data_IF_242045051717
#
_entry.id   IF_242045051717
#
_cell.length_a   1.000
_cell.length_b   1.000
_cell.length_c   1.000
_cell.angle_alpha   90.00
_cell.angle_beta   90.00
_cell.angle_gamma   90.00
#
_symmetry.space_group_name_H-M   'P 1'
#
loop_
_entity.id
_entity.type
_entity.pdbx_description
1 polymer ?
#
# COMPACT_ATOMS: atom_id res chain seq x y z
N UNK A 1 18.25 4.67 11.82
CA UNK A 1 17.82 3.69 10.80
C UNK A 1 17.95 4.55 9.85
N UNK A 2 19.16 4.57 8.44
CA UNK A 2 19.54 5.11 8.12
C UNK A 2 18.37 4.91 6.98
N UNK A 3 17.89 6.51 6.32
CA UNK A 3 16.93 6.96 5.27
C UNK A 3 17.77 6.18 3.88
N UNK A 4 16.91 5.63 3.00
CA UNK A 4 18.01 5.61 1.75
C UNK A 4 17.29 6.28 0.33
N UNK A 5 17.97 6.70 0.02
CA UNK A 5 17.06 7.10 -1.57
C UNK A 5 16.52 6.29 -2.26
N UNK A 6 15.43 5.91 -2.80
CA UNK A 6 15.11 5.05 -3.73
C UNK A 6 14.84 5.48 -5.27
N UNK A 7 15.13 4.45 -6.05
CA UNK A 7 15.07 4.58 -7.62
C UNK A 7 13.54 4.65 -7.57
N UNK A 8 13.39 5.91 -8.22
CA UNK A 8 11.75 6.24 -8.76
C UNK A 8 11.35 5.83 -9.97
N UNK A 9 10.17 5.30 -10.30
CA UNK A 9 9.89 4.46 -12.03
C UNK A 9 8.66 4.15 -11.65
N UNK A 10 8.33 2.70 -12.46
CA UNK A 10 6.88 2.17 -12.62
C UNK A 10 7.08 1.00 -12.65
N UNK A 11 6.38 -0.03 -12.80
CA UNK A 11 6.15 -1.55 -12.52
C UNK A 11 5.79 -1.58 -14.06
N UNK A 12 6.06 -2.49 -14.65
CA UNK A 12 5.22 -2.68 -16.41
C UNK A 12 5.55 -4.09 -16.56
N UNK A 13 4.77 -4.33 -17.60
CA UNK A 13 5.05 -5.62 -18.72
C UNK A 13 6.62 -5.61 -19.13
N UNK A 14 7.42 -6.32 -18.89
CA UNK A 14 8.50 -6.54 -19.64
C UNK A 14 8.32 -6.56 -21.42
N UNK A 15 7.15 -6.59 -21.87
CA UNK A 15 6.85 -6.79 -23.35
C UNK A 15 5.37 -6.68 -23.37
N UNK A 16 4.76 -6.31 -24.70
CA UNK A 16 3.04 -6.38 -24.83
C UNK A 16 2.37 -7.86 -24.08
N UNK A 17 3.39 -8.85 -24.48
CA UNK A 17 2.72 -10.52 -24.57
C UNK A 17 3.68 -11.30 -23.65
N UNK A 18 4.51 -10.62 -22.66
CA UNK A 18 5.05 -10.91 -21.42
C UNK A 18 4.28 -10.48 -20.13
N UNK A 19 4.16 -11.90 -19.55
CA UNK A 19 3.71 -12.01 -17.71
C UNK A 19 4.75 -11.35 -16.91
N UNK A 20 6.41 -11.27 -17.50
CA UNK A 20 7.42 -10.80 -16.20
C UNK A 20 6.94 -9.10 -16.08
N UNK A 21 7.12 -8.72 -14.87
CA UNK A 21 7.17 -7.71 -14.87
C UNK A 21 8.49 -6.97 -14.25
N UNK A 22 8.83 -5.89 -15.10
CA UNK A 22 9.79 -4.88 -14.41
C UNK A 22 9.66 -3.84 -14.05
N UNK A 23 10.96 -3.28 -13.31
CA UNK A 23 10.64 -2.00 -12.84
C UNK A 23 11.21 -1.11 -13.78
N UNK A 24 10.96 0.12 -14.32
CA UNK A 24 11.71 0.91 -15.09
C UNK A 24 11.67 2.33 -14.37
N UNK A 25 12.78 2.98 -14.14
CA UNK A 25 13.46 4.03 -13.55
C UNK A 25 12.34 5.55 -14.73
N UNK A 26 11.31 6.18 -14.21
CA UNK A 26 11.41 7.46 -14.81
C UNK A 26 10.97 8.49 -13.63
N UNK A 27 11.51 9.61 -13.46
CA UNK A 27 11.40 10.70 -12.88
C UNK A 27 10.08 10.87 -12.53
N UNK A 28 9.59 11.04 -13.25
CA UNK A 28 7.55 11.06 -13.28
C UNK A 28 7.09 9.97 -12.52
N UNK A 29 7.36 8.83 -12.44
CA UNK A 29 7.26 7.53 -11.81
C UNK A 29 6.66 8.16 -10.35
N UNK A 30 5.70 6.94 -10.03
CA UNK A 30 5.19 7.05 -8.58
C UNK A 30 5.14 6.10 -7.94
N UNK A 31 5.76 5.05 -8.07
CA UNK A 31 6.89 4.30 -7.18
C UNK A 31 8.33 4.43 -7.40
N UNK A 32 8.16 4.34 -5.43
CA UNK A 32 9.50 4.16 -5.10
C UNK A 32 9.87 2.98 -4.34
N UNK A 33 10.98 2.40 -5.25
CA UNK A 33 11.72 1.08 -4.68
C UNK A 33 13.05 1.41 -4.29
N UNK A 34 13.07 0.61 -3.05
CA UNK A 34 14.45 0.46 -2.40
C UNK A 34 15.17 -0.93 -2.79
N UNK A 35 14.10 -1.82 -2.77
CA UNK A 35 15.12 -3.35 -3.14
C UNK A 35 14.33 -4.01 -3.93
N UNK A 36 14.57 -5.14 -5.18
CA UNK A 36 13.78 -5.78 -6.20
C UNK A 36 13.28 -6.51 -4.99
N UNK A 37 12.05 -7.71 -5.78
CA UNK A 37 11.76 -8.27 -5.14
C UNK A 37 12.50 -9.96 -5.31
N UNK A 38 12.84 -10.40 -3.81
CA UNK A 38 13.51 -11.67 -3.58
C UNK A 38 12.93 -13.09 -3.92
N UNK A 39 13.24 -13.92 -4.65
CA UNK A 39 12.40 -15.39 -5.03
C UNK A 39 12.22 -16.07 -3.46
N UNK A 40 11.29 -16.43 -3.28
CA UNK A 40 10.74 -17.44 -1.65
C UNK A 40 10.82 -16.18 -0.73
N UNK A 41 10.70 -14.74 -0.75
CA UNK A 41 10.61 -14.37 -0.04
C UNK A 41 8.38 -13.71 0.09
N UNK A 42 8.42 -13.13 1.26
CA UNK A 42 6.69 -13.01 1.40
C UNK A 42 7.04 -11.92 1.68
N UNK A 43 5.87 -11.07 1.04
CA UNK A 43 5.80 -9.52 1.21
C UNK A 43 4.18 -8.75 1.47
N UNK A 44 4.40 -8.24 2.10
CA UNK A 44 2.68 -7.34 2.34
C UNK A 44 2.93 -5.80 2.01
N UNK A 45 1.88 -5.65 2.07
CA UNK A 45 0.94 -4.22 1.09
C UNK A 45 -0.16 -3.82 2.04
N UNK A 46 0.16 -2.49 2.47
CA UNK A 46 -0.54 -1.80 3.62
C UNK A 46 -0.95 -0.43 2.14
N UNK A 47 -2.52 -0.04 2.08
CA UNK A 47 -3.13 0.80 1.11
C UNK A 47 -3.88 1.80 2.39
N UNK A 48 -3.64 3.05 2.00
CA UNK A 48 -4.47 4.12 2.27
C UNK A 48 -4.86 4.97 0.88
N UNK A 49 -6.02 5.25 0.93
CA UNK A 49 -6.53 6.07 -0.79
C UNK A 49 -6.77 7.07 -0.08
N UNK A 50 -6.49 8.79 -0.73
CA UNK A 50 -6.81 9.89 -0.54
C UNK A 50 -7.99 10.23 -0.91
N UNK A 51 -8.92 10.66 0.26
CA UNK A 51 -10.02 11.15 -0.11
C UNK A 51 -10.71 12.59 -0.90
N UNK A 52 -9.10 12.86 -1.14
CA UNK A 52 -9.16 14.20 -2.04
C UNK A 52 -9.19 15.72 -1.01
N UNK A 53 -9.52 15.22 0.22
CA UNK A 53 -9.79 16.08 1.17
C UNK A 53 -7.97 16.88 1.90
N UNK A 54 -8.30 18.45 2.57
CA UNK A 54 -7.12 19.21 2.61
C UNK A 54 -7.21 19.17 4.19
N UNK A 55 -6.64 18.57 4.81
CA UNK A 55 -6.59 18.41 6.51
C UNK A 55 -6.38 19.98 7.02
N UNK A 56 -6.75 19.82 8.41
CA UNK A 56 -6.64 20.83 8.94
C UNK A 56 -5.40 21.59 9.68
N UNK A 57 -4.57 22.80 8.87
CA UNK A 57 -3.62 23.19 9.31
C UNK A 57 -2.55 22.79 8.04
N UNK A 58 -3.33 22.04 6.83
CA UNK A 58 -2.04 21.74 5.91
C UNK A 58 -2.28 22.74 4.98
N UNK A 59 -1.29 22.61 3.89
CA UNK A 59 -1.96 23.63 2.56
C UNK A 59 -2.03 22.16 0.98
N UNK A 60 -1.53 20.96 1.81
CA UNK A 60 -1.81 19.94 0.04
C UNK A 60 -2.84 18.97 0.93
N UNK A 61 -3.50 18.21 -0.28
CA UNK A 61 -4.69 17.45 -0.17
C UNK A 61 -3.85 16.57 0.01
N UNK A 62 -4.57 15.12 0.90
CA UNK A 62 -3.84 13.55 1.41
C UNK A 62 -3.85 13.29 0.18
N UNK A 63 -2.71 12.22 0.57
CA UNK A 63 -1.93 11.57 -0.71
C UNK A 63 -2.33 10.03 -0.59
N UNK A 64 -2.72 9.89 -1.78
CA UNK A 64 -2.49 7.78 -2.46
C UNK A 64 -1.10 7.14 -1.42
N UNK A 65 -0.84 6.43 -0.36
CA UNK A 65 0.19 5.66 -0.28
C UNK A 65 0.10 4.58 0.03
N UNK A 66 0.82 3.43 -0.41
CA UNK A 66 0.98 2.53 -0.64
C UNK A 66 2.44 1.74 -0.14
N UNK A 67 2.16 1.14 1.12
CA UNK A 67 3.67 0.70 1.55
C UNK A 67 3.91 -1.30 1.15
N UNK A 68 5.09 -1.49 1.04
CA UNK A 68 5.00 -2.79 0.82
C UNK A 68 6.10 -2.92 1.80
N UNK A 69 5.94 -4.06 2.42
CA UNK A 69 7.34 -4.66 3.44
C UNK A 69 7.52 -5.96 2.92
N UNK A 70 8.36 -6.44 3.12
CA UNK A 70 9.48 -7.86 3.05
C UNK A 70 9.24 -8.65 4.78
N UNK A 71 8.28 -9.28 4.35
CA UNK A 71 7.66 -9.96 5.81
C UNK A 71 9.40 -11.10 6.26
N UNK A 72 10.09 -11.69 5.34
CA UNK A 72 10.78 -12.45 5.53
C UNK A 72 12.35 -12.10 6.15
N UNK A 73 12.41 -10.71 5.86
CA UNK A 73 13.14 -9.93 5.85
C UNK A 73 13.17 -8.89 7.37
N UNK A 74 12.06 -9.47 8.50
CA UNK A 74 11.34 -9.02 9.24
C UNK A 74 10.67 -7.45 9.01
N UNK A 75 9.96 -7.09 8.23
CA UNK A 75 8.95 -5.89 7.83
C UNK A 75 10.14 -4.59 7.22
N UNK A 76 11.10 -4.81 6.57
CA UNK A 76 11.88 -4.11 5.78
C UNK A 76 10.88 -3.70 4.64
N UNK A 77 11.18 -2.20 4.54
CA UNK A 77 10.29 -1.44 4.10
C UNK A 77 11.23 -1.41 2.28
N UNK A 78 10.79 -2.09 1.48
CA UNK A 78 11.37 -2.33 0.08
C UNK A 78 10.98 -1.52 -0.96
N UNK A 79 9.29 -1.15 -1.03
CA UNK A 79 8.67 -0.16 -1.63
C UNK A 79 7.48 0.47 -1.66
N UNK A 80 7.26 1.88 -2.00
CA UNK A 80 6.22 2.32 -1.81
C UNK A 80 5.58 3.03 -3.20
N UNK A 81 3.99 3.64 -3.62
CA UNK A 81 3.46 4.38 -4.59
C UNK A 81 2.88 5.16 -3.59
N UNK A 82 3.25 6.53 -4.12
CA UNK A 82 2.69 7.85 -3.73
C UNK A 82 2.56 8.76 -4.30
N UNK A 83 1.40 9.31 -4.51
CA UNK A 83 0.82 10.31 -5.53
C UNK A 83 -0.65 11.11 -5.09
N UNK A 84 -0.95 11.78 -5.66
CA UNK A 84 -2.23 12.34 -6.05
C UNK A 84 -3.22 11.50 -6.93
N UNK A 85 -3.31 9.60 -6.14
CA UNK A 85 -3.83 9.27 -6.88
C UNK A 85 -5.48 8.96 -6.89
N UNK A 86 -6.10 8.87 -7.72
CA UNK A 86 -7.61 8.43 -7.38
C UNK A 86 -7.87 7.04 -7.11
N UNK A 87 -9.31 6.50 -6.45
CA UNK A 87 -9.42 5.10 -6.58
C UNK A 87 -9.26 4.26 -7.44
N UNK A 88 -9.62 4.87 -8.72
CA UNK A 88 -9.78 4.15 -10.06
C UNK A 88 -8.47 4.22 -11.06
N UNK A 89 -7.25 5.20 -10.58
CA UNK A 89 -6.35 5.30 -11.28
C UNK A 89 -5.07 4.29 -10.67
N UNK A 90 -5.68 3.97 -9.29
CA UNK A 90 -4.66 3.37 -7.94
C UNK A 90 -5.18 1.81 -8.47
N UNK A 91 -6.17 1.45 -8.62
CA UNK A 91 -6.17 -0.41 -8.77
C UNK A 91 -4.96 -1.03 -10.01
N UNK A 92 -5.23 -0.44 -10.90
CA UNK A 92 -4.00 -1.13 -11.57
C UNK A 92 -2.22 -1.31 -11.49
N UNK A 93 -1.92 -0.06 -11.00
CA UNK A 93 -0.70 0.14 -10.12
C UNK A 93 -0.59 -0.74 -9.17
N UNK A 94 -1.48 -0.97 -8.21
CA UNK A 94 -1.44 -1.88 -7.23
C UNK A 94 -1.37 -3.53 -7.50
N UNK A 95 -2.41 -3.50 -7.96
CA UNK A 95 -2.02 -5.11 -8.71
C UNK A 95 -0.75 -5.31 -9.55
N UNK A 96 -0.57 -4.15 -10.51
CA UNK A 96 1.21 -5.09 -10.65
C UNK A 96 2.04 -4.75 -9.82
N UNK A 97 1.86 -3.86 -8.70
CA UNK A 97 3.42 -4.12 -7.44
C UNK A 97 2.60 -5.23 -6.73
N UNK A 98 1.92 -5.66 -6.22
CA UNK A 98 0.96 -6.71 -5.87
C UNK A 98 2.16 -8.06 -6.81
N UNK A 99 1.85 -8.36 -7.81
CA UNK A 99 2.34 -9.28 -8.55
C UNK A 99 4.11 -9.08 -8.59
N UNK A 100 4.76 -8.00 -8.70
CA UNK A 100 5.93 -8.08 -9.03
C UNK A 100 6.64 -8.73 -7.46
N UNK A 101 6.00 -7.61 -6.48
CA UNK A 101 6.45 -8.87 -5.05
C UNK A 101 5.52 -9.89 -4.97
N UNK A 102 5.76 -11.18 -6.08
CA UNK A 102 5.15 -12.18 -5.75
C UNK A 102 3.91 -12.69 -5.14
N UNK A 103 3.07 -12.13 -5.40
CA UNK A 103 1.70 -11.76 -4.82
C UNK A 103 1.62 -11.90 -3.58
N UNK A 104 2.02 -10.48 -3.52
CA UNK A 104 1.78 -10.19 -1.89
C UNK A 104 0.75 -10.11 -1.18
N UNK A 105 0.69 -10.09 0.17
CA UNK A 105 -0.82 -10.31 1.16
C UNK A 105 -1.08 -8.69 1.12
N UNK A 106 -2.58 -8.34 0.65
CA UNK A 106 -2.76 -7.30 0.86
C UNK A 106 -3.53 -6.54 1.70
N UNK A 107 -3.53 -5.29 2.42
CA UNK A 107 -4.53 -4.75 3.60
C UNK A 107 -4.69 -3.38 2.75
N UNK A 108 -6.42 -3.61 2.54
CA UNK A 108 -6.34 -1.96 2.05
C UNK A 108 -7.26 -0.95 3.37
N UNK A 109 -7.13 0.27 3.71
CA UNK A 109 -7.67 0.51 4.65
C UNK A 109 -9.32 1.12 3.52
N UNK A 110 -10.36 0.54 4.17
CA UNK A 110 -11.53 -0.04 3.23
C UNK A 110 -12.58 1.13 3.44
N UNK A 111 -12.54 2.09 4.55
CA UNK A 111 -13.08 4.04 4.67
C UNK A 111 -13.16 4.55 3.34
N UNK A 112 -12.12 4.84 2.78
CA UNK A 112 -11.66 5.46 1.70
C UNK A 112 -11.26 4.73 0.49
N UNK A 113 -10.98 3.68 0.71
CA UNK A 113 -10.35 2.35 -0.58
C UNK A 113 -11.78 1.92 -0.68
N UNK A 114 -13.11 2.12 -0.59
CA UNK A 114 -14.06 0.87 -0.94
C UNK A 114 -13.56 0.64 -2.50
N UNK A 115 -13.77 1.41 -3.48
CA UNK A 115 -13.69 1.58 -4.62
C UNK A 115 -12.52 0.30 -4.97
N UNK A 116 -11.44 0.17 -4.23
CA UNK A 116 -9.80 -0.46 -4.79
C UNK A 116 -10.18 -1.82 -4.10
N UNK A 117 -11.16 -1.88 -3.07
CA UNK A 117 -11.55 -3.50 -2.21
C UNK A 117 -12.26 -4.08 -3.25
N UNK A 118 -13.25 -3.34 -3.96
CA UNK A 118 -14.49 -3.92 -4.86
C UNK A 118 -13.28 -4.61 -6.44
N UNK A 119 -12.59 -4.05 -6.81
CA UNK A 119 -12.08 -3.69 -8.25
C UNK A 119 -10.75 -5.21 -7.63
N UNK A 120 -10.14 -4.74 -6.30
CA UNK A 120 -8.97 -5.82 -6.52
C UNK A 120 -9.50 -7.37 -6.21
N UNK A 121 -10.73 -7.26 -5.41
CA UNK A 121 -11.70 -8.55 -4.92
C UNK A 121 -11.89 -9.34 -6.47
N UNK A 122 -12.24 -8.38 -7.33
CA UNK A 122 -12.59 -9.06 -8.27
C UNK A 122 -10.83 -9.71 -9.52
N UNK A 123 -10.25 -9.09 -9.39
CA UNK A 123 -8.70 -8.80 -10.24
C UNK A 123 -7.66 -9.68 -9.43
N UNK A 124 -7.72 -9.70 -8.36
CA UNK A 124 -6.68 -10.18 -7.73
C UNK A 124 -7.19 -11.71 -6.76
N UNK A 125 -6.51 -12.44 -6.50
CA UNK A 125 -6.53 -13.62 -5.59
C UNK A 125 -6.86 -13.60 -4.37
N UNK A 126 -8.38 -13.87 -4.12
CA UNK A 126 -9.27 -13.62 -2.81
C UNK A 126 -8.28 -14.07 -1.77
N UNK A 127 -7.79 -15.31 -1.29
CA UNK A 127 -6.75 -15.52 -0.55
C UNK A 127 -5.24 -14.55 -0.15
N UNK A 128 -5.20 -13.68 -1.03
CA UNK A 128 -3.83 -12.69 -0.25
C UNK A 128 -4.45 -11.01 -0.26
N UNK A 129 -5.75 -11.18 -0.15
CA UNK A 129 -6.29 -9.88 0.24
C UNK A 129 -6.71 -10.39 1.97
N UNK A 130 -6.66 -8.95 2.51
CA UNK A 130 -7.18 -9.30 3.76
C UNK A 130 -8.85 -9.02 4.10
N UNK A 131 -9.54 -9.67 4.78
CA UNK A 131 -11.03 -9.49 4.77
C UNK A 131 -11.02 -9.24 6.22
N UNK A 132 -12.11 -8.54 6.23
CA UNK A 132 -12.25 -7.95 7.81
C UNK A 132 -14.00 -8.55 8.40
N UNK A 133 -13.99 -9.77 9.07
CA UNK A 133 -15.32 -10.39 9.59
C UNK A 133 -16.24 -9.57 10.46
N UNK A 134 -17.01 -8.82 9.83
CA UNK A 134 -18.14 -7.99 10.62
C UNK A 134 -19.41 -8.96 10.79
N UNK A 135 -19.72 -8.60 12.34
CA UNK A 135 -21.00 -8.81 12.53
C UNK A 135 -21.84 -8.11 11.55
N UNK A 136 -22.84 -8.44 10.62
CA UNK A 136 -23.97 -7.84 9.99
C UNK A 136 -25.27 -8.15 11.28
N UNK A 137 -25.98 -7.36 11.80
CA UNK A 137 -27.30 -7.38 12.96
C UNK A 137 -28.07 -7.46 11.89
N UNK A 138 -28.45 -7.30 10.33
CA UNK A 138 -29.46 -7.11 9.74
C UNK A 138 -29.72 -8.40 9.21
N UNK A 139 -28.43 -8.85 8.47
CA UNK A 139 -28.66 -10.44 8.45
C UNK A 139 -28.04 -11.36 9.26
N UNK A 140 -28.25 -10.87 10.63
CA UNK A 140 -27.54 -12.34 11.81
C UNK A 140 -26.74 -13.35 11.38
N UNK A 141 -25.56 -12.52 10.48
CA UNK A 141 -24.25 -13.43 10.17
C UNK A 141 -22.88 -12.35 9.67
N UNK A 142 -22.29 -12.66 10.10
CA UNK A 142 -20.71 -12.65 9.82
C UNK A 142 -20.66 -12.60 7.70
N UNK A 143 -20.22 -10.94 7.48
CA UNK A 143 -20.08 -10.50 6.74
C UNK A 143 -18.28 -10.44 6.36
N UNK A 144 -17.62 -11.18 5.52
CA UNK A 144 -16.23 -11.04 5.27
C UNK A 144 -16.13 -10.44 3.99
N UNK A 145 -15.42 -8.75 4.35
CA UNK A 145 -15.89 -7.89 3.86
C UNK A 145 -14.06 -7.75 3.21
N UNK A 146 -13.58 -7.25 2.55
CA UNK A 146 -12.01 -7.23 1.82
C UNK A 146 -11.50 -5.76 2.34
N UNK A 147 -10.25 -5.64 2.88
CA UNK A 147 -9.77 -4.26 3.51
C UNK A 147 -10.08 -4.56 5.30
N UNK A 148 -9.41 -3.50 5.83
CA UNK A 148 -9.46 -2.92 7.03
C UNK A 148 -10.30 -1.94 7.21
N UNK A 149 -11.31 -2.33 7.77
CA UNK A 149 -12.16 -0.52 8.37
C UNK A 149 -11.58 -0.01 9.47
N UNK A 150 -11.05 0.81 9.33
CA UNK A 150 -10.69 1.72 10.65
C UNK A 150 -11.63 3.16 11.30
N UNK A 151 -11.60 2.63 12.85
CA UNK A 151 -12.56 3.37 13.56
C UNK A 151 -11.75 3.88 14.76
N UNK A 152 -12.35 4.77 15.36
CA UNK A 152 -11.21 5.74 16.53
C UNK A 152 -11.12 4.45 17.59
N UNK A 153 -11.94 3.67 17.73
CA UNK A 153 -11.70 2.41 18.64
C UNK A 153 -10.59 1.10 18.34
N UNK A 154 -10.53 1.43 17.03
CA UNK A 154 -9.66 -0.16 16.74
C UNK A 154 -8.20 0.59 16.19
N UNK A 155 -7.73 2.50 15.68
CA UNK A 155 -7.06 2.94 14.95
C UNK A 155 -6.14 3.36 16.17
N UNK A 156 -6.21 3.73 17.50
CA UNK A 156 -5.00 3.45 18.60
C UNK A 156 -4.78 2.18 18.62
N UNK A 157 -5.17 1.09 18.30
CA UNK A 157 -4.86 -0.47 18.70
C UNK A 157 -3.65 -0.65 17.39
N UNK A 158 -4.02 -0.11 16.08
CA UNK A 158 -3.41 -0.63 14.94
C UNK A 158 -2.06 0.79 15.07
N UNK A 159 -2.10 1.60 15.29
CA UNK A 159 -1.00 2.20 15.75
C UNK A 159 0.27 1.74 16.39
N UNK A 160 -1.08 1.25 17.99
CA UNK A 160 0.08 1.21 19.14
C UNK A 160 1.05 -0.10 19.08
N UNK A 161 0.39 -0.84 17.79
CA UNK A 161 0.82 -1.87 17.49
C UNK A 161 2.23 -1.80 16.28
N UNK A 162 1.79 -1.32 15.53
CA UNK A 162 3.26 -0.63 14.71
C UNK A 162 4.06 0.17 15.61
N UNK A 163 3.87 1.30 16.18
CA UNK A 163 4.96 1.88 17.51
C UNK A 163 6.06 0.37 17.88
N UNK A 164 5.33 -0.29 18.34
CA UNK A 164 5.83 -1.49 19.02
C UNK A 164 6.59 -2.00 18.21
N UNK A 165 6.55 -2.31 17.19
CA UNK A 165 7.20 -2.86 16.09
C UNK A 165 8.56 -2.23 15.68
N UNK A 166 8.17 -0.83 15.63
CA UNK A 166 9.76 0.16 15.78
C UNK A 166 10.49 0.41 16.64
N UNK A 167 9.47 0.46 17.89
CA UNK A 167 10.54 0.32 19.18
C UNK A 167 11.00 -1.03 18.83
N UNK A 168 10.57 -2.05 18.73
CA UNK A 168 10.92 -3.53 19.10
C UNK A 168 12.22 -3.63 17.52
N UNK A 169 12.65 -3.06 16.62
CA UNK A 169 13.60 -2.90 15.68
C UNK A 169 13.02 -3.62 14.71
N UNK A 170 11.49 -4.53 14.81
CA UNK A 170 10.77 -5.56 14.04
C UNK A 170 9.89 -4.87 12.73
N UNK A 171 10.44 -3.34 12.40
CA UNK A 171 10.57 -2.45 11.60
C UNK A 171 11.35 -1.76 10.75
N UNK A 172 11.99 -1.73 9.69
CA UNK A 172 13.29 -1.36 9.16
C UNK A 172 12.43 -0.67 7.96
N UNK A 173 12.05 1.09 8.12
CA UNK A 173 12.40 2.15 7.16
C UNK A 173 13.10 2.78 6.65
N UNK A 174 13.14 2.92 5.09
CA UNK A 174 14.24 3.66 4.47
C UNK A 174 14.00 5.11 3.72
N UNK A 175 12.36 5.16 3.81
CA UNK A 175 11.46 6.56 3.51
C UNK A 175 11.02 7.04 4.55
N UNK A 176 12.07 8.41 4.34
CA UNK A 176 11.75 9.53 4.37
C UNK A 176 10.47 10.45 5.26
N UNK A 177 9.68 10.35 4.66
CA UNK A 177 8.26 10.54 5.02
C UNK A 177 7.76 9.60 5.87
N UNK A 178 7.50 8.88 5.51
CA UNK A 178 7.06 7.80 6.42
C UNK A 178 7.80 7.98 8.00
N UNK A 179 8.90 7.63 8.21
CA UNK A 179 9.64 8.41 9.55
C UNK A 179 9.09 9.72 9.82
N UNK A 180 9.30 10.82 9.02
CA UNK A 180 8.85 12.02 9.51
C UNK A 180 7.12 12.21 10.45
N UNK A 181 6.37 11.45 9.86
CA UNK A 181 5.47 10.83 9.84
C UNK A 181 4.93 10.49 11.45
N UNK A 182 5.46 9.75 10.98
CA UNK A 182 5.75 8.79 12.54
C UNK A 182 6.29 9.49 13.36
N UNK A 183 7.28 10.50 13.37
CA UNK A 183 7.65 11.12 14.30
C UNK A 183 6.71 12.26 14.88
N UNK A 184 5.88 12.53 14.36
CA UNK A 184 4.72 13.63 14.50
C UNK A 184 3.55 13.31 14.53
N UNK A 185 3.42 11.86 14.98
CA UNK A 185 2.39 10.95 15.26
C UNK A 185 2.19 11.18 16.78
N UNK A 186 0.89 11.14 17.91
CA UNK A 186 1.13 11.33 18.98
C UNK A 186 -0.79 10.84 19.64
N UNK A 187 -0.67 10.57 21.18
CA UNK A 187 -1.84 10.22 21.60
C UNK A 187 -2.04 11.13 22.40
N UNK A 188 -3.18 12.20 21.92
CA UNK A 188 -4.06 13.61 22.76
C UNK A 188 -4.70 12.67 23.76
N UNK A 189 -4.60 14.11 25.17
CA UNK A 189 -5.11 13.79 26.15
C UNK A 189 -6.20 12.91 26.33
N UNK A 190 -7.38 13.26 25.14
CA UNK A 190 -8.12 12.07 25.27
C UNK A 190 -8.31 10.82 24.96
N UNK A 191 -6.69 10.41 24.51
CA UNK A 191 -6.62 8.71 24.04
C UNK A 191 -6.67 8.90 22.74
N UNK A 192 -6.92 9.73 21.95
CA UNK A 192 -7.03 9.61 20.45
C UNK A 192 -5.71 9.62 19.54
N UNK A 193 -5.47 8.70 18.66
CA UNK A 193 -4.00 8.67 18.67
C UNK A 193 -4.29 9.57 16.99
N UNK A 194 -3.31 10.12 16.81
CA UNK A 194 -3.29 11.78 15.54
C UNK A 194 -2.27 12.10 15.31
N UNK A 195 -2.53 12.44 13.79
CA UNK A 195 -1.28 13.32 13.85
C UNK A 195 -1.06 14.67 14.24
N UNK A 196 0.10 15.45 15.02
CA UNK A 196 0.36 16.82 15.05
C UNK A 196 -0.29 17.51 14.09
N UNK A 197 -0.90 18.92 14.67
CA UNK A 197 -1.07 20.07 13.74
C UNK A 197 -0.31 20.35 12.33
N UNK A 198 -0.22 20.09 11.61
CA UNK A 198 0.51 20.49 10.02
C UNK A 198 1.11 19.43 9.70
N UNK A 199 1.34 18.16 10.14
CA UNK A 199 1.09 16.93 9.41
C UNK A 199 0.15 15.98 8.92
N UNK A 200 0.18 14.94 7.94
CA UNK A 200 -0.42 14.48 7.34
C UNK A 200 -0.42 13.17 7.84
N UNK A 201 -1.01 12.08 7.75
CA UNK A 201 -0.89 10.52 8.91
C UNK A 201 -1.53 9.32 7.27
N UNK A 202 -1.09 9.95 6.34
CA UNK A 202 -1.27 8.93 5.34
C UNK A 202 -0.10 7.96 4.90
N UNK A 203 1.11 8.08 5.33
CA UNK A 203 1.75 7.19 5.42
C UNK A 203 1.74 5.74 6.63
N UNK A 204 1.62 7.18 7.36
CA UNK A 204 1.34 6.31 8.91
C UNK A 204 -0.08 5.20 8.95
N UNK A 205 -0.99 5.43 8.71
CA UNK A 205 -1.75 4.68 8.32
C UNK A 205 -1.85 3.29 7.01
N UNK A 206 -1.22 3.80 6.08
CA UNK A 206 -0.80 2.83 4.77
C UNK A 206 0.13 1.65 5.72
N UNK A 207 1.41 2.28 6.53
CA UNK A 207 2.41 1.20 7.52
C UNK A 207 1.66 0.99 8.24
N UNK A 208 0.55 1.26 9.02
CA UNK A 208 -0.71 0.59 10.03
C UNK A 208 -1.30 -0.49 8.98
N UNK A 209 -1.64 -0.57 7.93
CA UNK A 209 -2.36 -1.70 7.29
C UNK A 209 -1.47 -2.41 7.01
N UNK A 210 0.25 -2.33 6.62
CA UNK A 210 0.74 -3.22 6.77
C UNK A 210 1.11 -3.98 7.10
N UNK A 211 1.47 -3.92 8.69
CA UNK A 211 1.76 -3.98 9.73
C UNK A 211 0.59 -4.91 10.39
N UNK A 212 -0.77 -4.55 9.74
CA UNK A 212 -1.91 -5.50 9.78
C UNK A 212 -1.45 -6.66 8.91
N UNK A 213 -1.38 -6.55 7.94
CA UNK A 213 -1.06 -7.85 7.16
C UNK A 213 0.38 -8.68 7.21
N UNK A 214 1.54 -8.26 8.46
CA UNK A 214 2.38 -8.83 9.10
C UNK A 214 2.11 -9.77 10.14
N UNK A 215 0.91 -9.50 10.79
CA UNK A 215 0.16 -10.39 11.97
C UNK A 215 -0.62 -10.82 11.48
N UNK A 216 -1.31 -10.78 10.35
CA UNK A 216 -2.50 -11.33 9.82
C UNK A 216 -2.19 -12.46 8.61
N UNK A 217 -0.63 -12.41 7.85
CA UNK A 217 -0.56 -13.02 7.25
C UNK A 217 -0.51 -14.83 7.20
N UNK A 218 -1.48 -15.07 5.78
CA UNK A 218 -2.06 -17.08 5.82
C UNK A 218 -0.44 -17.34 6.11
N UNK A 219 -0.76 -18.76 7.45
CA UNK A 219 0.78 -19.96 6.72
C UNK A 219 0.65 -20.48 6.11
N UNK A 220 -0.28 -20.78 4.98
CA UNK A 220 -0.49 -22.01 4.10
C UNK A 220 -1.11 -21.06 3.09
N UNK A 221 -0.47 -20.03 2.72
CA UNK A 221 -0.30 -19.21 1.48
C UNK A 221 0.35 -19.76 0.38
N UNK A 222 -0.32 -20.28 -0.83
CA UNK A 222 -0.43 -20.97 -1.98
C UNK A 222 1.00 -20.15 -2.68
N UNK A 223 1.84 -20.74 -3.57
CA UNK A 223 2.82 -19.79 -4.80
C UNK A 223 1.71 -19.45 -5.58
N UNK A 224 2.45 -18.18 -5.44
CA UNK A 224 1.62 -17.11 -6.41
C UNK A 224 1.96 -17.40 -8.39
N UNK A 225 0.80 -17.69 -8.40
CA UNK A 225 0.85 -18.00 -10.22
C UNK A 225 -0.03 -16.95 -10.71
N UNK A 226 1.34 -15.81 -11.60
CA UNK A 226 1.03 -14.68 -11.94
C UNK A 226 -0.47 -14.68 -12.96
N UNK A 227 -1.07 -13.63 -13.18
CA UNK A 227 -2.37 -13.71 -13.67
C UNK A 227 -1.66 -13.31 -15.25
N UNK A 228 -3.11 -14.40 -15.69
CA UNK A 228 -2.75 -13.81 -17.15
C UNK A 228 -3.80 -12.77 -17.90
N UNK A 229 -4.09 -12.16 -17.40
CA UNK A 229 -5.22 -10.82 -17.82
C UNK A 229 -4.26 -9.05 -17.56
N UNK A 230 -3.21 -8.84 -17.49
CA UNK A 230 -3.07 -7.71 -17.47
C UNK A 230 -2.42 -7.44 -18.88
N UNK A 231 -4.20 -7.50 -19.45
CA UNK A 231 -4.10 -7.79 -21.01
C UNK A 231 -3.84 -6.09 -21.81
N UNK A 232 -3.53 -5.15 -20.89
CA UNK A 232 -3.50 -4.03 -21.51
C UNK A 232 -2.75 -2.71 -20.52
N UNK A 233 -1.60 -2.52 -21.28
CA UNK A 233 -0.94 -1.08 -20.96
C UNK A 233 -1.48 -0.36 -20.48
N UNK A 234 -1.68 0.31 -19.42
CA UNK A 234 -2.38 1.45 -19.38
C UNK A 234 -2.76 2.24 -19.90
N UNK A 235 -3.38 2.64 -20.43
CA UNK A 235 -4.00 3.96 -21.55
C UNK A 235 -2.82 5.08 -21.09
N UNK A 236 -2.86 5.12 -19.68
CA UNK A 236 -1.88 6.62 -19.39
C UNK A 236 -0.45 6.11 -19.72
N UNK A 237 0.05 4.91 -19.97
CA UNK A 237 1.47 4.27 -20.56
C UNK A 237 1.68 4.06 -21.90
N UNK A 238 1.08 5.06 -23.31
CA UNK A 238 2.01 5.30 -24.29
C UNK A 238 3.21 5.30 -24.61
N UNK A 239 3.72 3.91 -24.71
CA UNK A 239 4.91 3.57 -25.21
C UNK A 239 5.37 4.80 -26.47
N UNK A 240 5.55 6.20 -26.17
CA UNK A 240 5.78 6.68 -27.74
C UNK A 240 7.38 6.51 -28.12
N UNK A 241 7.81 5.90 -29.16
CA UNK A 241 9.22 5.27 -29.42
C UNK A 241 10.16 6.52 -29.17
N UNK A 242 11.16 6.68 -28.47
CA UNK A 242 11.90 7.29 -28.85
C UNK A 242 12.29 8.28 -27.53
N UNK A 243 12.64 7.62 -26.79
CA UNK A 243 13.10 8.88 -25.25
C UNK A 243 12.31 10.31 -25.20
N UNK A 244 11.16 10.60 -24.55
CA UNK A 244 10.37 11.43 -24.12
C UNK A 244 9.59 11.01 -23.24
N UNK A 245 8.29 10.97 -22.47
CA UNK A 245 7.02 10.47 -22.26
C UNK A 245 6.48 12.33 -21.64
N UNK A 246 5.61 12.20 -22.75
CA UNK A 246 4.63 13.55 -21.53
C UNK A 246 3.34 12.90 -21.20
N UNK A 247 2.84 13.14 -19.61
CA UNK A 247 1.18 13.03 -19.30
C UNK A 247 0.67 13.64 -19.88
N UNK A 248 -0.45 12.77 -20.27
CA UNK A 248 -1.75 13.11 -20.75
C UNK A 248 -2.47 13.76 -19.81
N UNK A 249 -2.74 15.10 -19.70
CA UNK A 249 -4.25 15.52 -18.59
C UNK A 249 -5.15 15.17 -19.44
#
# INVERSE_FOLDING_TARGET
>A
MPVETPRIGLIVPQSRRSRLLQFVEDSGGDTYLWRDPIPGHEYVIGVDTAEGLIPEGTKKPDGTVVQVLDRTRGGEQVAKIYGQISEENLVEPLLLLAEFYHGAYVVIESNAGRHVCVEMKKNYEKHRLYHNDDWNEDKKRYSREVGHKMHVGNRRLVIGKMASKIEKRALILHDKESVHECHGFHTSAGGKAEAASGYHDDHVTALGMACIGLDSYPDNLKPFTPYSRVTSIPRSYRFIGGGQRKPIY
#
